data_IF_148157808540
#
_entry.id   IF_148157808540
#
_cell.length_a   1.000
_cell.length_b   1.000
_cell.length_c   1.000
_cell.angle_alpha   90.00
_cell.angle_beta   90.00
_cell.angle_gamma   90.00
#
_symmetry.space_group_name_H-M   'P 1'
#
loop_
_entity.id
_entity.type
_entity.pdbx_description
1 polymer ?
#
# COMPACT_ATOMS: atom_id res chain seq x y z
N UNK A 1 -17.45 -5.57 34.02
CA UNK A 1 -17.71 -4.97 32.96
C UNK A 1 -16.37 -5.83 31.77
N UNK A 2 -16.32 -6.55 31.06
CA UNK A 2 -15.56 -6.96 30.26
C UNK A 2 -14.74 -5.98 29.45
N UNK A 3 -13.49 -5.38 29.24
CA UNK A 3 -13.00 -4.90 28.55
C UNK A 3 -11.93 -5.62 27.53
N UNK A 4 -12.76 -6.06 26.45
CA UNK A 4 -11.96 -6.54 25.46
C UNK A 4 -10.87 -5.24 24.29
N UNK A 5 -9.59 -5.75 24.80
CA UNK A 5 -8.53 -4.91 23.77
C UNK A 5 -8.68 -5.67 22.69
N UNK A 6 -8.44 -5.34 21.49
CA UNK A 6 -7.79 -5.55 20.11
C UNK A 6 -6.54 -5.26 20.28
N UNK A 7 -5.71 -5.59 19.83
CA UNK A 7 -4.34 -5.20 19.87
C UNK A 7 -3.92 -5.93 18.39
N UNK A 8 -4.48 -6.00 17.50
CA UNK A 8 -4.16 -6.25 16.01
C UNK A 8 -4.07 -4.96 15.55
N UNK A 9 -2.92 -4.70 14.50
CA UNK A 9 -2.72 -3.73 13.74
C UNK A 9 -3.55 -3.65 12.81
N UNK A 10 -4.45 -2.74 13.19
CA UNK A 10 -5.63 -2.85 12.32
C UNK A 10 -5.80 -2.67 10.27
N UNK A 11 -4.34 -2.62 9.68
CA UNK A 11 -4.01 -2.65 8.26
C UNK A 11 -2.59 -3.35 8.46
N UNK A 12 -2.67 -4.80 8.44
CA UNK A 12 -1.40 -5.86 8.25
C UNK A 12 -1.47 -5.78 6.44
N UNK A 13 0.15 -5.54 5.59
CA UNK A 13 0.32 -6.36 4.51
C UNK A 13 0.43 -7.63 4.62
N UNK A 14 0.15 -8.46 3.84
CA UNK A 14 1.10 -9.36 3.55
C UNK A 14 1.97 -9.62 2.91
N UNK A 15 3.06 -9.84 3.48
CA UNK A 15 4.56 -10.34 3.10
C UNK A 15 5.68 -8.66 2.19
N UNK A 16 6.92 -9.34 2.15
CA UNK A 16 7.44 -8.18 0.98
C UNK A 16 7.09 -8.62 -0.08
N UNK A 17 6.95 -7.01 -0.37
CA UNK A 17 6.13 -7.07 -2.01
C UNK A 17 7.48 -6.94 -3.06
N UNK A 18 7.68 -7.80 -4.05
CA UNK A 18 8.58 -8.39 -5.17
C UNK A 18 8.04 -7.61 -6.40
N UNK A 19 8.66 -6.08 -7.10
CA UNK A 19 8.51 -6.60 -8.43
C UNK A 19 9.10 -6.78 -9.33
N UNK A 20 8.40 -8.11 -10.25
CA UNK A 20 8.78 -9.24 -10.79
C UNK A 20 8.49 -8.70 -13.05
N UNK A 21 7.53 -7.32 -13.03
CA UNK A 21 7.13 -6.99 -14.44
C UNK A 21 5.96 -6.98 -14.33
N UNK A 22 5.04 -7.26 -13.32
CA UNK A 22 3.63 -7.31 -13.13
C UNK A 22 2.82 -6.12 -12.44
N UNK A 23 1.78 -6.15 -12.51
CA UNK A 23 1.04 -5.17 -11.56
C UNK A 23 1.12 -5.64 -10.45
N UNK A 24 1.38 -5.03 -9.36
CA UNK A 24 1.26 -5.40 -7.63
C UNK A 24 0.02 -5.30 -7.37
N UNK A 25 -0.68 -6.31 -6.74
CA UNK A 25 -1.63 -6.00 -6.09
C UNK A 25 -1.42 -6.40 -4.46
N UNK A 26 -1.71 -5.22 -3.67
CA UNK A 26 -1.60 -5.22 -2.45
C UNK A 26 -3.15 -5.15 -1.81
N UNK A 27 -3.73 -6.51 -1.03
CA UNK A 27 -4.73 -6.90 -0.41
C UNK A 27 -4.49 -6.52 1.43
N UNK A 28 -5.47 -5.32 1.84
CA UNK A 28 -5.27 -5.17 3.45
C UNK A 28 -6.76 -5.77 3.76
N UNK A 29 -6.07 -6.30 5.53
CA UNK A 29 -7.44 -6.16 6.67
C UNK A 29 -7.81 -5.16 6.44
N UNK A 30 -8.87 -4.56 6.11
CA UNK A 30 -9.51 -3.39 7.00
C UNK A 30 -10.38 -2.54 7.98
N UNK A 31 -11.08 -4.22 8.87
CA UNK A 31 -11.93 -3.81 9.82
C UNK A 31 -12.59 -2.59 8.96
N UNK A 32 -12.77 -1.70 9.99
CA UNK A 32 -13.64 -0.28 9.71
C UNK A 32 -12.74 0.96 8.90
N UNK A 33 -11.69 0.54 8.90
CA UNK A 33 -10.93 2.00 7.78
C UNK A 33 -11.58 1.35 6.01
N UNK A 34 -10.91 2.38 5.64
CA UNK A 34 -10.87 2.87 4.04
C UNK A 34 -9.80 2.92 3.76
N UNK A 35 -9.40 2.71 2.44
CA UNK A 35 -8.48 3.31 1.52
C UNK A 35 -8.58 4.28 1.34
N UNK A 36 -8.09 5.29 1.54
CA UNK A 36 -8.05 6.61 0.79
C UNK A 36 -7.13 7.36 -0.32
N UNK A 37 -6.10 6.76 -0.40
CA UNK A 37 -5.24 6.93 -1.15
C UNK A 37 -3.74 6.73 -1.28
N UNK A 38 -3.12 6.15 -2.53
CA UNK A 38 -1.80 5.67 -1.88
C UNK A 38 -0.88 7.52 -2.43
N UNK A 39 0.20 7.39 -1.81
CA UNK A 39 1.29 8.34 -1.83
C UNK A 39 2.81 7.85 -1.42
N UNK A 40 3.33 9.27 -2.33
CA UNK A 40 5.31 9.13 -2.17
C UNK A 40 5.57 8.53 -3.51
N UNK A 41 7.00 8.80 -4.07
CA UNK A 41 7.42 8.49 -5.08
C UNK A 41 7.01 8.88 -6.19
N UNK A 42 6.10 10.64 -6.25
CA UNK A 42 5.92 11.06 -7.42
C UNK A 42 4.39 9.68 -8.35
N UNK A 43 4.12 9.13 -7.02
CA UNK A 43 2.82 8.37 -7.49
C UNK A 43 1.55 9.07 -7.85
N UNK A 44 0.77 9.07 -8.74
CA UNK A 44 -0.78 9.65 -8.66
C UNK A 44 -1.38 9.01 -8.68
N UNK A 45 -3.34 9.29 -8.87
CA UNK A 45 -4.25 8.46 -8.68
C UNK A 45 -4.31 7.39 -10.38
N UNK A 46 -3.33 8.29 -11.51
CA UNK A 46 -3.10 7.66 -12.58
C UNK A 46 -2.74 6.43 -12.37
N UNK A 47 -1.98 6.46 -11.50
CA UNK A 47 -0.73 4.52 -11.48
C UNK A 47 -1.01 3.72 -10.43
N UNK A 48 -2.60 3.78 -9.87
CA UNK A 48 -3.18 3.19 -8.85
C UNK A 48 -4.43 2.95 -8.76
N UNK A 49 -5.04 2.15 -8.75
CA UNK A 49 -6.62 1.76 -8.46
C UNK A 49 -6.91 1.37 -7.22
N UNK A 50 -7.78 1.67 -6.10
CA UNK A 50 -8.42 1.00 -4.92
C UNK A 50 -9.87 0.49 -5.86
N UNK A 51 -9.89 -0.96 -5.64
CA UNK A 51 -11.11 -1.93 -5.46
C UNK A 51 -11.19 -2.19 -3.64
N UNK A 52 -12.09 -2.03 -3.50
CA UNK A 52 -12.38 -2.23 -2.17
C UNK A 52 -11.40 -2.35 -0.77
N UNK A 53 -10.83 -3.93 -0.65
CA UNK A 53 -9.54 -3.82 -0.37
C UNK A 53 -8.37 -4.17 -0.60
N UNK A 54 -8.16 -3.40 -1.82
CA UNK A 54 -7.23 -3.40 -2.66
C UNK A 54 -6.43 -2.45 -2.61
N UNK A 55 -5.31 -2.45 -3.26
CA UNK A 55 -4.70 -1.47 -4.00
C UNK A 55 -3.94 -2.44 -5.41
N UNK A 56 -4.42 -1.76 -6.62
CA UNK A 56 -3.46 -2.22 -7.83
C UNK A 56 -2.48 -0.94 -8.07
N UNK A 57 -1.17 -1.91 -8.54
CA UNK A 57 -0.40 -0.72 -8.71
C UNK A 57 0.59 -1.30 -9.75
N UNK A 58 -0.01 0.02 -10.71
CA UNK A 58 0.08 0.24 -12.37
C UNK A 58 2.20 -0.46 -12.75
N UNK A 59 2.04 -1.35 -13.40
CA UNK A 59 3.48 -1.98 -13.87
C UNK A 59 4.09 -1.04 -14.71
N UNK A 60 3.97 -0.37 -14.98
CA UNK A 60 4.41 0.88 -15.78
C UNK A 60 4.72 1.93 -15.42
N UNK A 61 4.27 2.25 -13.80
CA UNK A 61 4.86 3.38 -13.30
C UNK A 61 6.07 2.60 -12.72
N UNK A 62 5.71 1.12 -11.81
CA UNK A 62 6.80 0.79 -11.10
C UNK A 62 8.07 0.21 -12.25
N UNK A 63 8.41 0.11 -13.53
CA UNK A 63 9.10 0.20 -14.53
C UNK A 63 10.05 1.20 -14.54
N UNK A 64 9.23 2.29 -14.80
CA UNK A 64 9.73 3.57 -14.64
C UNK A 64 10.70 4.07 -13.57
N UNK A 65 10.02 3.79 -12.29
CA UNK A 65 10.83 3.80 -10.97
C UNK A 65 11.90 3.42 -10.56
N UNK A 66 11.92 1.88 -11.07
CA UNK A 66 13.21 1.32 -10.95
C UNK A 66 14.06 1.00 -11.94
N UNK A 67 13.81 1.70 -13.09
CA UNK A 67 14.94 2.08 -13.80
C UNK A 67 15.60 3.26 -14.12
N UNK A 68 14.94 4.04 -12.78
CA UNK A 68 15.89 5.19 -11.89
C UNK A 68 17.19 4.40 -11.43
N UNK A 69 18.45 4.92 -11.67
CA UNK A 69 19.54 4.90 -11.31
C UNK A 69 19.72 4.29 -9.84
N UNK A 70 20.00 3.29 -9.68
CA UNK A 70 20.30 2.54 -8.03
C UNK A 70 19.53 2.49 -6.98
N UNK A 71 18.24 2.38 -7.53
CA UNK A 71 17.01 2.14 -7.39
C UNK A 71 16.54 0.96 -7.38
N UNK A 72 17.08 -0.06 -5.90
CA UNK A 72 16.48 -1.01 -5.08
C UNK A 72 15.34 -1.55 -4.75
N UNK A 73 14.78 -0.54 -3.70
CA UNK A 73 13.79 -0.18 -3.16
C UNK A 73 12.95 0.48 -3.50
N UNK A 74 11.32 0.81 -3.69
CA UNK A 74 10.62 1.78 -3.99
C UNK A 74 9.68 1.80 -2.62
N UNK A 75 9.68 3.34 -1.78
CA UNK A 75 8.40 2.99 -0.81
C UNK A 75 7.40 4.04 -0.68
N UNK A 76 6.33 3.61 -0.83
CA UNK A 76 4.95 4.00 -0.96
C UNK A 76 4.30 3.91 0.39
N UNK A 77 3.46 4.96 0.59
CA UNK A 77 2.72 5.50 1.98
C UNK A 77 1.19 4.97 1.06
N UNK A 78 0.21 4.46 1.75
CA UNK A 78 -1.52 4.00 2.22
C UNK A 78 -1.95 4.79 3.15
N UNK A 79 -2.80 5.60 2.81
CA UNK A 79 -3.27 6.18 4.16
C UNK A 79 -4.92 5.42 3.87
N UNK A 80 -5.55 5.74 5.16
CA UNK A 80 -6.52 4.99 5.74
C UNK A 80 -7.71 5.83 6.92
N UNK A 81 -8.62 5.83 6.48
CA UNK A 81 -9.92 6.46 7.31
C UNK A 81 -10.69 5.81 7.54
N UNK A 82 -10.95 6.07 9.07
CA UNK A 82 -12.31 5.95 9.68
C UNK A 82 -13.14 6.94 9.43
N UNK A 83 -14.01 7.24 10.15
CA UNK A 83 -15.34 8.84 10.52
C UNK A 83 -14.21 9.43 11.10
N UNK A 84 -13.54 8.49 12.33
CA UNK A 84 -13.10 9.29 13.60
C UNK A 84 -11.45 9.27 13.93
N UNK A 85 -10.59 8.49 12.57
CA UNK A 85 -8.97 8.25 13.18
C UNK A 85 -8.54 8.12 11.27
N UNK A 86 -7.69 8.92 11.19
CA UNK A 86 -6.50 9.01 10.16
C UNK A 86 -5.33 7.28 10.43
N UNK A 87 -4.96 7.11 9.62
CA UNK A 87 -3.52 5.79 9.58
C UNK A 87 -2.76 5.91 8.75
N UNK A 88 -1.58 5.79 8.65
CA UNK A 88 -0.88 5.84 7.50
C UNK A 88 -0.06 4.12 7.38
N UNK A 89 0.12 3.46 6.79
CA UNK A 89 1.45 2.37 6.55
C UNK A 89 1.83 2.54 5.37
N UNK A 90 3.16 2.34 5.51
CA UNK A 90 4.15 1.98 4.53
C UNK A 90 4.15 1.12 3.62
N UNK A 91 3.93 1.27 2.55
CA UNK A 91 4.46 -0.24 1.51
C UNK A 91 5.62 -0.36 0.93
N UNK A 92 6.59 -1.25 1.00
CA UNK A 92 7.97 -1.71 0.74
C UNK A 92 7.65 -2.30 -0.62
N UNK A 93 8.04 -2.26 -1.86
CA UNK A 93 8.32 -2.43 -3.14
C UNK A 93 9.94 -2.99 -3.21
N UNK A 94 10.41 -4.01 -3.68
CA UNK A 94 12.11 -4.30 -3.92
C UNK A 94 11.84 -4.92 -5.28
N UNK A 95 12.85 -4.95 -5.88
CA UNK A 95 13.15 -4.81 -7.81
C UNK A 95 14.20 -6.46 -7.04
N UNK A 96 14.04 -7.48 -7.69
CA UNK A 96 14.53 -8.54 -7.88
C UNK A 96 15.98 -8.28 -8.32
#
# INVERSE_FOLDING_TARGET
KLLVHDDRNPVQVESELVFDGEDIEIAFTLYEYRIVKVEGNEITSAFYEISGNRVIIDKNYLSRKFAEAGRTTLVLSCQFSTDQKHFLSYIFISKR
#
